data_IF_739368634471
#
_entry.id   IF_739368634471
#
_cell.length_a   1.000
_cell.length_b   1.000
_cell.length_c   1.000
_cell.angle_alpha   90.00
_cell.angle_beta   90.00
_cell.angle_gamma   90.00
#
_symmetry.space_group_name_H-M   'P 1'
#
loop_
_entity.id
_entity.type
_entity.pdbx_description
1 polymer ?
#
# COMPACT_ATOMS: atom_id res chain seq x y z
N UNK A 1 32.73 29.96 5.27
CA UNK A 1 31.09 29.22 5.84
C UNK A 1 30.31 28.81 5.21
N UNK A 2 30.35 27.78 4.21
CA UNK A 2 29.55 27.84 2.93
C UNK A 2 28.15 27.46 3.83
N UNK A 3 26.95 28.62 2.82
CA UNK A 3 25.92 28.67 3.19
C UNK A 3 25.37 27.32 2.26
N UNK A 4 24.98 26.08 2.78
CA UNK A 4 24.87 24.92 2.00
C UNK A 4 23.34 25.69 1.63
N UNK A 5 22.91 25.23 0.09
CA UNK A 5 21.81 25.42 -0.33
C UNK A 5 20.50 24.72 0.45
N UNK A 6 19.63 24.97 0.58
CA UNK A 6 19.22 24.55 2.07
C UNK A 6 18.60 23.23 0.88
N UNK A 7 18.69 22.08 1.86
CA UNK A 7 18.65 20.72 1.66
C UNK A 7 16.71 20.52 1.04
N UNK A 8 16.56 19.77 -0.13
CA UNK A 8 14.95 19.50 -0.05
C UNK A 8 14.15 19.37 1.02
N UNK A 9 15.01 18.29 1.77
CA UNK A 9 14.31 18.35 3.44
C UNK A 9 13.86 19.28 4.34
N UNK A 10 15.08 20.40 4.09
CA UNK A 10 15.10 21.57 4.92
C UNK A 10 13.90 22.33 4.83
N UNK A 11 13.70 22.30 3.44
CA UNK A 11 12.60 22.77 3.05
C UNK A 11 10.86 22.45 3.57
N UNK A 12 11.13 21.41 3.54
CA UNK A 12 9.84 20.39 3.89
C UNK A 12 9.75 20.64 5.44
N UNK A 13 10.81 21.22 6.49
CA UNK A 13 10.62 21.07 7.87
C UNK A 13 10.55 22.41 7.87
N UNK A 14 10.56 23.52 7.11
CA UNK A 14 10.47 24.83 7.33
C UNK A 14 9.36 24.65 7.07
N UNK A 15 8.57 24.72 5.87
CA UNK A 15 7.09 24.53 5.79
C UNK A 15 6.11 23.87 6.74
N UNK A 16 6.61 22.33 7.21
CA UNK A 16 5.92 22.03 8.61
C UNK A 16 6.12 22.69 10.30
N UNK A 17 7.11 23.40 10.04
CA UNK A 17 6.61 24.48 11.38
C UNK A 17 6.09 25.71 11.21
N UNK A 18 5.95 25.91 9.54
CA UNK A 18 4.97 26.88 9.57
C UNK A 18 2.97 26.77 9.07
N UNK A 19 3.02 25.88 8.84
CA UNK A 19 1.97 24.29 8.70
C UNK A 19 1.63 22.77 9.52
N UNK A 20 1.91 23.14 10.41
CA UNK A 20 2.00 22.23 11.43
C UNK A 20 0.31 20.90 11.15
N UNK A 21 -0.25 20.92 10.88
CA UNK A 21 -1.41 20.39 10.34
C UNK A 21 -1.19 20.01 8.74
N UNK A 22 -0.62 20.17 8.43
CA UNK A 22 -0.56 19.93 6.90
C UNK A 22 0.01 18.56 6.44
N UNK A 23 -1.41 18.27 5.25
CA UNK A 23 -1.51 16.71 5.02
C UNK A 23 0.02 16.74 4.37
N UNK A 24 0.64 15.55 4.15
CA UNK A 24 1.55 14.58 3.45
C UNK A 24 1.41 14.98 1.38
N UNK A 25 -0.04 15.18 1.57
CA UNK A 25 -0.32 15.09 0.10
C UNK A 25 -0.23 16.97 -0.04
N UNK A 26 -0.92 17.63 0.67
CA UNK A 26 -0.53 19.05 0.10
C UNK A 26 0.69 19.77 -0.27
N UNK A 27 1.48 18.79 1.15
CA UNK A 27 3.22 19.56 1.01
C UNK A 27 3.78 18.89 -0.30
N UNK A 28 3.32 17.67 -0.28
CA UNK A 28 3.85 17.15 -1.69
C UNK A 28 3.50 17.72 -3.28
N UNK A 29 1.64 18.33 -3.22
CA UNK A 29 1.78 19.19 -3.93
C UNK A 29 2.61 20.23 -4.14
N UNK A 30 3.06 21.11 -3.00
CA UNK A 30 3.90 22.20 -2.98
C UNK A 30 4.95 22.36 -3.75
N UNK A 31 5.45 21.18 -3.24
CA UNK A 31 6.99 20.92 -3.52
C UNK A 31 7.13 20.38 -5.13
N UNK A 32 5.92 19.35 -5.73
CA UNK A 32 5.99 18.74 -6.83
C UNK A 32 7.26 19.42 -7.83
N UNK A 33 6.93 20.93 -8.03
CA UNK A 33 7.44 21.63 -9.00
C UNK A 33 8.97 21.56 -8.34
N UNK A 34 9.71 21.37 -7.64
CA UNK A 34 10.68 21.07 -6.84
C UNK A 34 11.28 20.01 -7.11
N UNK A 35 11.06 18.74 -7.37
CA UNK A 35 11.35 17.32 -7.95
C UNK A 35 11.46 16.91 -6.83
N UNK A 36 10.54 17.44 -5.71
CA UNK A 36 10.47 16.44 -4.08
C UNK A 36 9.84 15.05 -4.36
N UNK A 37 10.29 13.96 -3.96
CA UNK A 37 9.28 13.12 -4.22
C UNK A 37 8.62 12.54 -3.25
N UNK A 38 7.29 12.40 -3.28
CA UNK A 38 6.23 12.44 -1.91
C UNK A 38 6.75 11.29 -0.62
N UNK A 39 7.80 10.09 -1.23
CA UNK A 39 8.29 8.96 0.08
C UNK A 39 9.00 9.95 0.63
N UNK A 40 10.17 11.21 0.46
CA UNK A 40 11.09 12.23 1.17
C UNK A 40 10.04 12.98 1.69
N UNK A 41 9.36 13.56 1.54
CA UNK A 41 8.10 14.18 2.14
C UNK A 41 7.21 13.07 3.17
N UNK A 42 6.87 12.31 3.06
CA UNK A 42 6.24 11.40 4.36
C UNK A 42 7.52 11.04 5.03
N UNK A 43 8.13 10.85 4.67
CA UNK A 43 9.56 10.19 5.85
C UNK A 43 9.95 11.77 6.51
N UNK A 44 10.40 12.78 6.14
CA UNK A 44 10.81 13.98 6.24
C UNK A 44 9.50 14.62 7.53
N UNK A 45 7.86 14.33 6.82
CA UNK A 45 7.16 14.60 7.79
C UNK A 45 6.66 13.60 9.08
N UNK A 46 7.05 12.92 8.82
CA UNK A 46 6.91 11.34 9.96
C UNK A 46 7.84 11.71 11.00
N UNK A 47 9.09 12.38 10.93
CA UNK A 47 10.14 12.38 11.50
C UNK A 47 10.16 13.66 12.35
N UNK A 48 9.42 14.96 11.42
CA UNK A 48 9.62 15.78 12.62
C UNK A 48 7.82 15.81 13.62
N UNK A 49 7.29 14.97 13.03
CA UNK A 49 5.98 14.90 14.34
C UNK A 49 6.55 13.98 15.29
N UNK A 50 7.48 12.97 15.15
CA UNK A 50 7.98 12.42 16.21
C UNK A 50 8.34 13.18 17.25
N UNK A 51 9.70 14.18 16.32
CA UNK A 51 9.97 15.07 17.06
C UNK A 51 9.35 15.99 18.19
N UNK A 52 8.48 16.84 17.72
CA UNK A 52 7.45 17.52 18.44
C UNK A 52 7.06 16.62 19.22
N UNK A 53 6.73 15.45 19.66
CA UNK A 53 6.59 15.11 20.32
C UNK A 53 4.41 14.50 19.92
N UNK A 54 3.82 14.91 18.56
CA UNK A 54 2.58 14.99 18.03
C UNK A 54 2.51 13.58 17.90
N UNK A 55 3.52 12.19 17.77
CA UNK A 55 3.22 10.60 17.51
C UNK A 55 2.97 10.68 18.58
N UNK A 56 1.35 10.36 19.46
CA UNK A 56 1.24 9.29 20.48
C UNK A 56 1.84 8.04 20.18
N UNK A 57 2.91 8.06 21.61
CA UNK A 57 4.04 6.81 21.30
C UNK A 57 2.86 5.45 21.65
N UNK A 58 2.32 4.71 20.25
CA UNK A 58 2.20 3.60 20.83
C UNK A 58 2.79 2.55 21.78
N UNK A 59 1.82 2.32 22.74
CA UNK A 59 2.25 1.89 23.57
C UNK A 59 2.24 0.14 23.17
N UNK A 60 3.50 0.20 22.61
CA UNK A 60 4.00 -1.47 22.32
C UNK A 60 2.74 -1.93 23.22
N UNK A 61 1.81 -3.08 21.98
CA UNK A 61 0.77 -3.71 22.56
C UNK A 61 1.94 -5.30 23.53
N UNK A 62 1.79 -5.13 24.58
CA UNK A 62 2.73 -6.38 24.98
C UNK A 62 2.45 -7.61 24.69
N UNK A 63 2.95 -8.12 23.77
CA UNK A 63 2.89 -9.59 23.04
C UNK A 63 2.90 -10.01 21.87
N UNK A 64 3.33 -8.97 21.04
CA UNK A 64 3.73 -9.01 19.78
C UNK A 64 5.07 -9.74 19.39
N UNK A 65 5.38 -10.82 19.73
CA UNK A 65 6.54 -11.77 19.37
C UNK A 65 7.45 -10.95 18.41
N UNK A 66 8.40 -10.66 18.28
CA UNK A 66 9.30 -10.17 17.25
C UNK A 66 9.74 -11.36 16.36
N UNK A 67 9.24 -12.31 15.49
CA UNK A 67 9.80 -12.62 14.91
C UNK A 67 11.33 -12.56 13.79
N UNK A 68 12.07 -13.31 14.65
CA UNK A 68 13.82 -13.41 14.57
C UNK A 68 13.42 -14.20 13.27
N UNK A 69 14.10 -13.92 11.95
CA UNK A 69 14.17 -14.59 11.01
C UNK A 69 15.10 -15.94 11.71
N UNK A 70 14.81 -17.31 11.22
CA UNK A 70 14.84 -18.14 11.90
C UNK A 70 14.18 -19.32 11.22
N UNK A 71 14.73 -20.22 10.53
CA UNK A 71 15.17 -20.87 9.96
C UNK A 71 13.61 -22.37 9.94
N UNK A 72 12.78 -22.47 9.14
CA UNK A 72 12.20 -23.78 8.98
C UNK A 72 11.67 -24.48 10.28
N UNK A 73 9.63 -23.84 10.14
CA UNK A 73 9.07 -25.14 11.06
C UNK A 73 7.74 -25.18 9.87
N UNK A 74 7.46 -25.88 9.08
CA UNK A 74 6.15 -27.03 8.50
C UNK A 74 5.03 -26.29 9.52
N UNK A 75 4.25 -25.36 9.66
CA UNK A 75 3.15 -25.52 10.03
C UNK A 75 1.88 -25.16 9.15
N UNK A 76 1.24 -26.34 8.69
CA UNK A 76 -0.17 -26.25 8.55
C UNK A 76 -1.03 -25.50 8.94
N UNK A 77 -1.46 -24.17 8.80
CA UNK A 77 -2.60 -24.08 10.20
C UNK A 77 -3.79 -23.15 9.07
N UNK A 78 -4.74 -24.18 8.80
CA UNK A 78 -6.15 -24.34 7.92
C UNK A 78 -6.69 -23.03 8.90
N UNK A 79 -6.62 -22.09 8.59
CA UNK A 79 -7.06 -21.01 8.87
C UNK A 79 -8.65 -20.61 7.51
N UNK A 80 -9.67 -21.01 8.00
CA UNK A 80 -11.29 -20.59 7.55
C UNK A 80 -10.98 -19.17 6.71
N UNK A 81 -10.94 -18.92 4.95
CA UNK A 81 -11.35 -18.30 4.53
C UNK A 81 -11.55 -16.28 5.02
N UNK A 82 -10.56 -15.98 4.82
CA UNK A 82 -9.98 -14.80 4.98
C UNK A 82 -9.14 -15.11 3.22
N UNK A 83 -9.79 -14.44 2.34
CA UNK A 83 -9.33 -14.92 0.93
C UNK A 83 -8.47 -14.24 0.78
N UNK A 84 -7.09 -14.37 1.11
CA UNK A 84 -5.90 -13.55 0.62
C UNK A 84 -5.80 -13.72 -0.56
N UNK A 85 -6.24 -12.72 -1.51
CA UNK A 85 -5.85 -12.76 -2.79
C UNK A 85 -3.77 -12.38 -3.18
N UNK A 86 -3.73 -13.31 -3.68
CA UNK A 86 -2.00 -13.17 -4.02
C UNK A 86 -2.00 -12.55 -4.54
N UNK A 87 -1.05 -11.52 -4.56
CA UNK A 87 -0.42 -10.33 -5.24
C UNK A 87 -0.11 -10.68 -7.06
N UNK A 88 0.70 -11.97 -6.85
CA UNK A 88 0.66 -12.99 -8.35
C UNK A 88 -0.84 -13.22 -8.90
N UNK A 89 -1.78 -13.55 -8.14
CA UNK A 89 -2.96 -13.60 -8.75
C UNK A 89 -3.74 -12.42 -9.08
N UNK A 90 -3.63 -10.98 -8.59
CA UNK A 90 -3.89 -10.17 -8.77
C UNK A 90 -3.28 -9.33 -10.40
N UNK A 91 -2.04 -9.46 -10.55
CA UNK A 91 -1.47 -9.52 -12.19
C UNK A 91 -1.97 -10.00 -13.02
N UNK A 92 -2.36 -11.70 -12.77
CA UNK A 92 -3.10 -12.72 -13.95
C UNK A 92 -4.49 -11.70 -14.05
N UNK A 93 -5.38 -11.40 -13.59
CA UNK A 93 -6.65 -11.09 -13.12
C UNK A 93 -6.56 -9.56 -13.95
N UNK A 94 -5.45 -8.82 -13.78
CA UNK A 94 -5.46 -7.67 -14.41
C UNK A 94 -5.04 -7.78 -16.05
N UNK A 95 -4.06 -8.41 -16.25
CA UNK A 95 -4.29 -9.40 -18.02
C UNK A 95 -5.22 -9.89 -18.48
N UNK A 96 -5.83 -10.67 -17.38
CA UNK A 96 -6.91 -11.17 -17.96
C UNK A 96 -7.99 -9.88 -18.65
N UNK A 97 -8.40 -8.68 -17.60
CA UNK A 97 -9.41 -8.11 -17.74
C UNK A 97 -8.45 -6.53 -18.88
N UNK A 98 -7.31 -6.77 -19.21
CA UNK A 98 -6.98 -5.76 -20.22
C UNK A 98 -7.30 -6.93 -21.24
N UNK A 99 -7.21 -7.94 -21.66
CA UNK A 99 -7.09 -8.65 -22.75
C UNK A 99 -8.87 -8.97 -22.96
N UNK A 100 -9.45 -8.87 -22.21
CA UNK A 100 -11.31 -8.68 -22.32
C UNK A 100 -11.73 -7.42 -22.90
N UNK A 101 -10.72 -6.11 -22.93
CA UNK A 101 -10.80 -4.85 -23.18
C UNK A 101 -11.72 -4.11 -22.21
N UNK A 102 -11.34 -4.49 -20.65
CA UNK A 102 -11.98 -4.29 -19.79
C UNK A 102 -13.11 -4.76 -18.71
N UNK A 103 -13.22 -4.56 -17.79
CA UNK A 103 -14.36 -5.17 -16.47
C UNK A 103 -15.18 -5.47 -16.71
N UNK A 104 -15.91 -4.59 -17.19
CA UNK A 104 -17.21 -5.00 -17.75
C UNK A 104 -16.90 -6.19 -18.44
N UNK A 105 -16.27 -6.37 -19.39
CA UNK A 105 -16.87 -7.19 -20.97
C UNK A 105 -16.21 -8.77 -19.53
N UNK A 106 -14.60 -8.57 -18.83
CA UNK A 106 -14.36 -9.60 -18.27
C UNK A 106 -15.47 -10.12 -17.28
N UNK A 107 -16.68 -9.64 -16.76
CA UNK A 107 -17.60 -10.09 -15.93
C UNK A 107 -18.51 -10.60 -16.92
N UNK A 108 -18.91 -10.39 -17.95
CA UNK A 108 -19.68 -10.83 -19.23
C UNK A 108 -19.31 -12.02 -19.38
N UNK A 109 -18.34 -12.28 -19.69
CA UNK A 109 -17.01 -13.88 -19.87
C UNK A 109 -17.19 -14.31 -18.97
N UNK A 110 -16.87 -13.58 -17.78
CA UNK A 110 -16.84 -14.87 -16.51
C UNK A 110 -18.98 -15.51 -16.20
N UNK A 111 -19.18 -14.57 -16.72
CA UNK A 111 -21.28 -15.10 -16.12
C UNK A 111 -21.24 -16.06 -17.62
N UNK A 112 -21.02 -15.63 -18.83
CA UNK A 112 -21.17 -16.86 -20.13
C UNK A 112 -20.20 -18.42 -19.55
N UNK A 113 -18.95 -18.08 -19.08
CA UNK A 113 -18.35 -19.14 -18.50
C UNK A 113 -19.37 -20.06 -17.44
N UNK A 114 -19.60 -19.35 -16.37
CA UNK A 114 -20.76 -19.49 -15.52
C UNK A 114 -21.61 -20.46 -15.37
N UNK A 115 -22.42 -19.61 -16.82
CA UNK A 115 -23.92 -20.48 -17.47
C UNK A 115 -23.53 -21.92 -17.80
N UNK A 116 -22.30 -22.04 -18.91
CA UNK A 116 -21.54 -23.54 -19.75
C UNK A 116 -21.30 -24.20 -18.49
N UNK A 117 -20.33 -23.75 -17.29
CA UNK A 117 -19.87 -24.59 -16.26
C UNK A 117 -20.90 -25.77 -15.32
N UNK A 118 -22.02 -24.07 -15.50
CA UNK A 118 -23.20 -25.02 -14.62
C UNK A 118 -23.91 -26.23 -15.56
N UNK A 119 -24.14 -25.78 -16.77
CA UNK A 119 -24.69 -26.55 -17.84
C UNK A 119 -23.94 -28.32 -17.76
N UNK A 120 -22.64 -27.80 -17.68
CA UNK A 120 -21.88 -29.33 -17.72
C UNK A 120 -21.98 -30.11 -16.60
N UNK A 121 -22.20 -29.32 -15.67
CA UNK A 121 -22.36 -29.80 -14.08
C UNK A 121 -23.34 -30.47 -13.61
N UNK A 122 -24.41 -30.51 -14.80
CA UNK A 122 -25.89 -30.78 -14.75
C UNK A 122 -25.56 -32.35 -15.44
N UNK A 123 -24.80 -32.05 -16.31
CA UNK A 123 -25.06 -33.44 -17.33
C UNK A 123 -24.08 -34.72 -16.49
N UNK A 124 -23.56 -34.75 -15.77
CA UNK A 124 -22.23 -35.74 -14.78
C UNK A 124 -23.54 -36.38 -14.26
N UNK A 125 -24.52 -36.65 -14.58
CA UNK A 125 -25.62 -37.47 -13.61
C UNK A 125 -26.68 -38.54 -14.83
#
# INVERSE_FOLDING_TARGET
>A
MAKAEKSKSQLIREYLEKHPDSKTKEIHEAFKSQGVSYQLVAKVASDWRKEQGLTKKKRRRPGRPRKTAGTAAKATTTSKSSQAVDLGSLDEGVRFVEQCGGVNQAKQVLEVISRISSIESGKKK
#
